data_IF_691470839485
#
_entry.id   IF_691470839485
#
_cell.length_a   1.000
_cell.length_b   1.000
_cell.length_c   1.000
_cell.angle_alpha   90.00
_cell.angle_beta   90.00
_cell.angle_gamma   90.00
#
_symmetry.space_group_name_H-M   'P 1'
#
loop_
_entity.id
_entity.type
_entity.pdbx_description
1 polymer ?
#
# COMPACT_ATOMS: atom_id res chain seq x y z
N UNK A 1 31.30 57.29 12.13
CA UNK A 1 32.60 56.71 11.25
C UNK A 1 33.21 55.66 11.64
N UNK A 2 32.64 54.53 11.47
CA UNK A 2 32.86 53.39 11.90
C UNK A 2 32.42 52.12 10.94
N UNK A 3 33.14 52.36 9.83
CA UNK A 3 33.04 51.17 8.71
C UNK A 3 33.20 49.24 9.22
N UNK A 4 31.77 48.84 9.48
CA UNK A 4 31.83 47.52 9.54
C UNK A 4 32.99 46.65 8.09
N UNK A 5 33.44 45.67 7.73
CA UNK A 5 34.16 44.90 7.11
C UNK A 5 33.60 44.08 7.10
N UNK A 6 32.32 43.69 6.48
CA UNK A 6 32.21 41.84 6.85
C UNK A 6 32.62 40.86 5.65
N UNK A 7 33.90 40.27 6.05
CA UNK A 7 34.50 39.38 5.66
C UNK A 7 33.56 38.00 5.17
N UNK A 8 32.81 37.85 3.42
CA UNK A 8 32.26 36.72 3.69
C UNK A 8 33.06 35.51 2.80
N UNK A 9 33.33 34.79 4.00
CA UNK A 9 34.30 33.39 3.60
C UNK A 9 32.88 32.16 2.38
N UNK A 10 33.90 32.78 1.78
CA UNK A 10 33.43 31.31 0.52
C UNK A 10 34.19 30.18 0.62
N UNK A 11 33.54 29.02 1.39
CA UNK A 11 33.97 27.31 1.06
C UNK A 11 33.54 27.02 0.44
N UNK A 12 34.60 26.76 -0.50
CA UNK A 12 34.22 26.45 -2.30
C UNK A 12 34.64 24.90 -1.55
N UNK A 13 33.54 23.82 -1.75
CA UNK A 13 34.29 22.34 -1.42
C UNK A 13 34.24 22.09 -3.00
N UNK A 14 35.29 22.18 -3.72
CA UNK A 14 35.40 21.40 -5.04
C UNK A 14 35.13 19.78 -4.49
N UNK A 15 34.13 18.96 -4.90
CA UNK A 15 34.18 17.88 -5.02
C UNK A 15 35.37 16.74 -5.83
N UNK A 16 36.27 16.41 -5.52
CA UNK A 16 36.81 15.38 -6.55
C UNK A 16 35.89 14.41 -7.08
N UNK A 17 35.64 14.19 -8.32
CA UNK A 17 34.84 13.31 -8.72
C UNK A 17 35.93 12.26 -8.76
N UNK A 18 35.12 11.42 -8.03
CA UNK A 18 35.48 10.19 -7.85
C UNK A 18 34.62 9.02 -8.76
N UNK A 19 34.84 8.99 -10.03
CA UNK A 19 34.55 8.32 -11.28
C UNK A 19 34.46 6.47 -10.83
N UNK A 20 33.62 6.19 -9.48
CA UNK A 20 33.36 4.58 -9.37
C UNK A 20 32.28 4.71 -8.42
N UNK A 21 30.89 6.06 -8.38
CA UNK A 21 29.88 5.91 -7.32
C UNK A 21 29.01 4.55 -8.21
N UNK A 22 29.08 3.99 -7.44
CA UNK A 22 27.87 3.32 -7.07
C UNK A 22 26.62 4.26 -6.82
N UNK A 23 25.83 4.37 -8.70
CA UNK A 23 24.55 5.17 -8.88
C UNK A 23 23.02 4.07 -8.60
N UNK A 24 22.61 4.85 -7.85
CA UNK A 24 21.65 4.14 -7.33
C UNK A 24 20.20 4.39 -8.19
N UNK A 25 19.93 5.57 -8.97
CA UNK A 25 19.39 6.05 -10.60
C UNK A 25 20.47 6.64 -11.17
N UNK A 26 20.62 6.10 -13.09
CA UNK A 26 21.24 6.70 -13.66
C UNK A 26 20.58 7.43 -14.75
N UNK A 27 21.37 8.10 -15.44
CA UNK A 27 20.52 9.01 -16.68
C UNK A 27 19.70 8.29 -17.41
N UNK A 28 19.14 7.00 -18.18
CA UNK A 28 18.55 6.17 -18.40
C UNK A 28 17.48 6.14 -17.55
N UNK A 29 17.29 5.92 -16.38
CA UNK A 29 16.30 5.86 -15.36
C UNK A 29 15.52 7.09 -15.44
N UNK A 30 16.51 8.27 -15.02
CA UNK A 30 16.16 9.35 -15.25
C UNK A 30 15.30 9.95 -17.04
N UNK A 31 15.82 9.52 -17.92
CA UNK A 31 15.46 9.35 -19.52
C UNK A 31 13.95 8.81 -19.18
N UNK A 32 13.57 7.56 -18.42
CA UNK A 32 12.61 6.89 -18.66
C UNK A 32 11.43 7.78 -17.43
N UNK A 33 11.61 8.50 -16.70
CA UNK A 33 10.99 8.35 -15.90
C UNK A 33 10.17 9.86 -16.87
N UNK A 34 10.94 10.52 -17.42
CA UNK A 34 9.96 11.66 -18.19
C UNK A 34 9.73 11.33 -19.33
N UNK A 35 9.58 10.07 -19.98
CA UNK A 35 9.52 9.82 -21.22
C UNK A 35 8.14 9.42 -21.00
N UNK A 36 7.91 8.17 -19.97
CA UNK A 36 6.77 7.48 -19.52
C UNK A 36 5.36 7.99 -18.78
N UNK A 37 6.34 9.11 -17.65
CA UNK A 37 5.06 9.36 -16.95
C UNK A 37 5.14 10.80 -16.95
N UNK A 38 6.19 11.59 -17.67
CA UNK A 38 5.88 12.76 -18.10
C UNK A 38 7.15 13.90 -17.32
N UNK A 39 7.28 15.26 -17.78
CA UNK A 39 8.10 16.23 -17.69
C UNK A 39 8.02 16.51 -16.00
N UNK A 40 6.49 16.17 -15.16
CA UNK A 40 6.76 16.96 -13.73
C UNK A 40 7.25 15.81 -12.98
N UNK A 41 7.11 14.68 -13.48
CA UNK A 41 7.66 13.50 -12.75
C UNK A 41 9.31 13.56 -12.11
N UNK A 42 9.67 13.41 -11.22
CA UNK A 42 11.03 12.96 -10.87
C UNK A 42 11.60 11.90 -9.92
N UNK A 43 12.29 10.92 -10.08
CA UNK A 43 12.41 10.10 -8.92
C UNK A 43 13.42 10.41 -7.87
N UNK A 44 13.08 9.88 -6.51
CA UNK A 44 14.38 10.52 -5.28
C UNK A 44 15.14 9.68 -5.65
N UNK A 45 16.61 10.05 -4.96
CA UNK A 45 17.82 9.86 -5.43
C UNK A 45 18.68 9.60 -4.25
N UNK A 46 17.95 10.03 -3.01
CA UNK A 46 18.17 9.95 -1.64
C UNK A 46 18.22 8.97 -0.73
N UNK A 47 18.26 7.98 -1.81
CA UNK A 47 18.19 6.00 -1.12
C UNK A 47 19.91 6.06 -0.83
N UNK A 48 19.89 4.93 -0.34
CA UNK A 48 21.11 4.44 0.01
C UNK A 48 21.09 2.70 -1.25
N UNK A 49 22.06 2.67 -1.26
CA UNK A 49 22.33 1.54 -2.13
C UNK A 49 22.11 0.22 -1.56
N UNK A 50 22.56 0.78 0.48
CA UNK A 50 22.66 -0.47 0.95
C UNK A 50 22.12 -0.31 2.54
N UNK A 51 20.96 -0.92 2.91
CA UNK A 51 20.42 -0.21 4.40
C UNK A 51 20.67 -1.33 4.96
N UNK A 52 21.03 -1.24 6.09
CA UNK A 52 20.52 -1.81 7.43
C UNK A 52 19.32 -1.51 7.93
N UNK A 53 18.65 -2.67 7.90
CA UNK A 53 17.10 -2.85 8.34
C UNK A 53 17.05 -2.59 9.30
N UNK A 54 18.16 -2.55 10.52
CA UNK A 54 18.28 -2.46 12.13
C UNK A 54 18.41 -1.43 12.64
N UNK A 55 18.65 -0.34 11.76
CA UNK A 55 18.83 1.19 11.48
C UNK A 55 17.43 1.81 11.47
N UNK A 56 16.50 1.37 10.75
CA UNK A 56 15.32 2.18 10.80
C UNK A 56 14.01 0.96 10.75
N UNK A 57 13.80 0.11 10.45
CA UNK A 57 12.41 -0.52 10.97
C UNK A 57 13.11 -2.29 12.03
N UNK A 58 11.98 -2.29 12.90
CA UNK A 58 11.50 -3.85 13.73
C UNK A 58 10.96 -4.43 12.44
N UNK A 59 11.89 -5.79 11.96
CA UNK A 59 11.13 -6.93 11.04
C UNK A 59 10.79 -7.65 11.92
N UNK A 60 9.82 -7.89 12.25
CA UNK A 60 9.13 -9.08 13.05
C UNK A 60 8.15 -9.94 11.83
N UNK A 61 8.75 -11.61 12.19
CA UNK A 61 8.02 -12.13 11.28
C UNK A 61 7.06 -13.02 12.15
N UNK A 62 5.83 -13.83 11.49
CA UNK A 62 4.62 -14.68 12.34
C UNK A 62 4.63 -14.04 14.20
N UNK A 63 4.36 -12.74 14.09
CA UNK A 63 4.05 -12.83 14.65
C UNK A 63 2.52 -12.81 15.12
N UNK A 64 2.80 -13.35 16.74
CA UNK A 64 1.64 -14.62 17.39
C UNK A 64 0.16 -13.75 17.72
N UNK A 65 -1.27 -14.48 16.96
CA UNK A 65 -2.17 -13.36 16.54
C UNK A 65 -2.56 -12.58 18.39
N UNK A 66 -2.34 -13.44 19.65
CA UNK A 66 -2.84 -13.17 20.15
C UNK A 66 -4.26 -13.21 20.63
N UNK A 67 -4.94 -13.98 19.59
CA UNK A 67 -6.43 -13.95 19.10
C UNK A 67 -7.12 -14.88 20.38
N UNK A 68 -7.53 -14.19 21.42
CA UNK A 68 -8.72 -15.14 21.98
C UNK A 68 -10.22 -15.19 21.35
N UNK A 69 -10.72 -15.90 20.90
CA UNK A 69 -12.59 -16.07 20.28
C UNK A 69 -13.06 -15.43 21.17
N UNK A 70 -13.31 -13.96 21.99
CA UNK A 70 -13.57 -13.54 22.85
C UNK A 70 -15.30 -12.97 22.05
N UNK A 71 -15.91 -13.20 22.28
CA UNK A 71 -17.35 -12.75 21.95
C UNK A 71 -17.74 -11.42 22.32
N UNK A 72 -16.87 -10.56 22.94
CA UNK A 72 -17.66 -9.45 23.61
C UNK A 72 -16.38 -8.44 23.53
N UNK A 73 -15.16 -8.57 22.65
CA UNK A 73 -14.14 -7.53 22.54
C UNK A 73 -14.94 -6.17 21.92
N UNK A 74 -14.75 -5.01 22.11
CA UNK A 74 -15.40 -3.77 21.67
C UNK A 74 -14.15 -3.26 20.23
N UNK A 75 -14.30 -3.03 19.34
CA UNK A 75 -13.33 -2.43 18.68
C UNK A 75 -13.26 -1.29 18.18
N UNK A 76 -12.33 0.15 18.51
CA UNK A 76 -12.90 1.69 17.79
C UNK A 76 -13.34 1.62 16.78
N UNK A 77 -14.16 2.39 16.36
CA UNK A 77 -15.05 2.61 15.31
C UNK A 77 -14.16 2.77 13.93
N UNK A 78 -13.32 3.73 14.24
CA UNK A 78 -12.17 3.56 13.71
C UNK A 78 -10.91 3.30 13.18
N UNK A 79 -10.68 1.66 13.63
CA UNK A 79 -9.54 0.60 13.87
C UNK A 79 -9.06 0.98 12.06
N UNK A 80 -9.62 0.57 11.46
CA UNK A 80 -8.79 0.50 9.72
C UNK A 80 -9.70 0.91 8.49
N UNK A 81 -9.60 1.32 7.45
CA UNK A 81 -9.92 1.67 6.70
C UNK A 81 -8.88 0.43 5.12
N UNK A 82 -10.52 -0.06 4.57
CA UNK A 82 -10.12 -1.04 3.76
C UNK A 82 -10.10 -0.28 2.33
N UNK A 83 -9.45 0.32 1.58
CA UNK A 83 -9.16 0.87 0.12
C UNK A 83 -8.94 -0.50 -0.60
N UNK A 84 -9.91 -0.79 -1.58
CA UNK A 84 -9.94 -1.55 -2.34
C UNK A 84 -9.96 -1.43 -3.59
N UNK A 85 -8.56 -1.49 -4.24
CA UNK A 85 -8.44 -1.16 -5.90
C UNK A 85 -9.04 -2.36 -6.19
N UNK A 86 -9.64 -1.42 -7.56
CA UNK A 86 -10.50 -2.25 -8.46
C UNK A 86 -10.46 -1.46 -10.28
N UNK A 87 -10.96 -1.69 -10.58
CA UNK A 87 -11.07 -1.58 -12.77
C UNK A 87 -12.74 -1.24 -12.78
N UNK A 88 -13.01 -0.85 -13.87
CA UNK A 88 -14.33 -0.20 -14.01
C UNK A 88 -15.06 -1.97 -14.87
N UNK A 89 -14.75 -2.97 -15.39
CA UNK A 89 -15.02 -3.82 -15.71
C UNK A 89 -14.81 -5.00 -14.77
N UNK A 90 -14.55 -4.83 -13.41
CA UNK A 90 -14.72 -6.04 -12.30
C UNK A 90 -15.90 -5.54 -11.03
N UNK A 91 -16.85 -4.72 -12.02
CA UNK A 91 -18.16 -4.77 -11.18
C UNK A 91 -18.34 -6.37 -9.93
N UNK A 92 -18.48 -7.46 -10.63
CA UNK A 92 -18.58 -8.52 -9.89
C UNK A 92 -17.56 -8.47 -9.12
N UNK A 93 -16.58 -8.12 -8.48
CA UNK A 93 -15.54 -8.10 -7.12
C UNK A 93 -15.99 -7.12 -6.55
N UNK A 94 -16.64 -6.39 -6.88
CA UNK A 94 -17.38 -5.00 -5.88
C UNK A 94 -18.28 -6.04 -4.95
N UNK A 95 -19.35 -6.56 -5.98
CA UNK A 95 -20.26 -7.03 -5.72
C UNK A 95 -20.15 -8.62 -4.95
N UNK A 96 -19.08 -8.78 -5.06
CA UNK A 96 -18.37 -10.28 -4.13
C UNK A 96 -18.04 -9.63 -2.54
N UNK A 97 -17.38 -8.75 -2.45
CA UNK A 97 -16.61 -8.18 -1.21
C UNK A 97 -17.04 -7.37 -0.47
N UNK A 98 -18.44 -7.36 -1.42
CA UNK A 98 -19.94 -6.60 -0.19
C UNK A 98 -20.51 -7.61 0.32
N UNK A 99 -21.21 -8.13 -0.06
CA UNK A 99 -22.20 -9.24 0.15
C UNK A 99 -21.03 -10.31 0.78
N UNK A 100 -19.37 -10.22 1.18
CA UNK A 100 -18.78 -11.35 2.04
C UNK A 100 -18.39 -10.14 3.10
N UNK A 101 -16.51 -10.46 3.39
CA UNK A 101 -16.48 -9.51 4.41
C UNK A 101 -16.31 -8.11 4.50
N UNK A 102 -17.03 -7.55 3.45
CA UNK A 102 -17.02 -6.18 3.53
C UNK A 102 -19.10 -5.79 3.85
N UNK A 103 -20.08 -6.70 4.42
CA UNK A 103 -20.95 -6.30 4.73
C UNK A 103 -20.75 -5.45 5.84
N UNK A 104 -21.62 -4.66 5.92
CA UNK A 104 -21.94 -3.40 6.88
C UNK A 104 -21.58 -4.19 8.58
N UNK A 105 -23.00 -5.05 8.64
CA UNK A 105 -22.88 -5.82 9.84
C UNK A 105 -21.26 -6.21 10.36
N UNK A 106 -20.06 -6.37 9.94
CA UNK A 106 -19.18 -6.67 9.87
C UNK A 106 -18.65 -5.46 9.99
N UNK A 107 -18.28 -4.72 9.46
CA UNK A 107 -17.69 -2.93 9.00
C UNK A 107 -18.12 -2.33 10.16
N UNK A 108 -18.89 -2.70 11.23
CA UNK A 108 -19.51 -1.61 12.33
C UNK A 108 -18.90 -2.40 13.93
N UNK A 109 -19.24 -4.19 13.35
CA UNK A 109 -18.99 -4.77 14.80
C UNK A 109 -17.15 -5.12 15.22
N UNK A 110 -16.19 -4.90 13.58
CA UNK A 110 -15.03 -4.94 13.97
C UNK A 110 -14.22 -3.84 13.55
N UNK A 111 -14.92 -2.83 13.71
CA UNK A 111 -14.17 -0.78 13.83
C UNK A 111 -13.62 -0.80 12.47
N UNK A 112 -14.29 -1.14 10.80
CA UNK A 112 -13.49 -0.90 9.66
C UNK A 112 -14.35 -0.21 8.65
N UNK A 113 -13.88 0.24 7.70
CA UNK A 113 -14.90 0.78 6.66
C UNK A 113 -14.07 0.11 5.64
N UNK A 114 -15.24 -0.56 4.30
CA UNK A 114 -14.78 -1.09 2.86
C UNK A 114 -14.87 0.13 2.01
N UNK A 115 -13.93 0.55 1.44
CA UNK A 115 -14.24 1.74 0.22
C UNK A 115 -13.88 0.77 -1.16
N UNK A 116 -14.40 1.47 -2.18
CA UNK A 116 -13.89 0.86 -3.71
C UNK A 116 -13.55 2.17 -4.52
N UNK A 117 -12.19 2.20 -4.81
CA UNK A 117 -11.55 3.30 -5.87
C UNK A 117 -10.90 3.05 -6.96
N UNK A 118 -11.41 3.80 -8.08
CA UNK A 118 -11.34 3.35 -9.26
C UNK A 118 -10.62 4.54 -9.88
N UNK A 119 -10.23 4.78 -10.89
CA UNK A 119 -9.68 5.86 -11.46
C UNK A 119 -10.63 6.57 -12.58
N UNK A 120 -10.57 7.71 -12.32
CA UNK A 120 -11.92 8.26 -13.18
C UNK A 120 -12.03 8.65 -14.71
N UNK A 121 -11.04 8.87 -15.06
CA UNK A 121 -10.39 8.43 -16.31
C UNK A 121 -10.70 6.99 -17.34
N UNK A 122 -10.33 6.19 -16.75
CA UNK A 122 -10.69 4.77 -16.31
C UNK A 122 -12.42 4.07 -16.99
N UNK A 123 -13.24 4.63 -15.94
CA UNK A 123 -14.12 4.84 -15.54
C UNK A 123 -14.92 5.24 -16.92
N UNK A 124 -14.70 6.61 -17.27
CA UNK A 124 -15.79 7.72 -18.25
C UNK A 124 -15.25 6.95 -19.52
N UNK A 125 -14.26 6.09 -19.63
CA UNK A 125 -13.70 5.05 -20.93
C UNK A 125 -14.41 3.83 -21.41
N UNK A 126 -15.12 3.33 -20.19
CA UNK A 126 -15.91 2.31 -19.95
C UNK A 126 -17.20 2.10 -20.34
N UNK A 127 -18.12 1.39 -20.69
CA UNK A 127 -19.47 1.42 -21.16
C UNK A 127 -20.06 0.69 -19.77
N UNK A 128 -19.58 0.42 -18.72
CA UNK A 128 -19.67 0.26 -17.07
C UNK A 128 -20.14 1.74 -16.49
N UNK A 129 -19.74 3.44 -16.53
CA UNK A 129 -20.05 3.65 -15.94
C UNK A 129 -21.65 4.12 -15.41
N UNK A 130 -22.26 4.54 -16.03
CA UNK A 130 -23.76 4.09 -15.49
C UNK A 130 -23.78 3.42 -14.19
N UNK A 131 -23.70 1.76 -14.58
CA UNK A 131 -23.58 0.49 -13.72
C UNK A 131 -22.89 1.27 -12.57
N UNK A 132 -21.61 1.66 -12.45
CA UNK A 132 -20.63 1.91 -11.20
C UNK A 132 -21.40 3.88 -10.82
N UNK A 133 -22.05 4.15 -11.83
CA UNK A 133 -22.56 5.17 -10.94
C UNK A 133 -24.20 4.84 -10.07
N UNK A 134 -24.94 3.98 -10.55
CA UNK A 134 -26.05 3.62 -9.87
C UNK A 134 -25.62 2.52 -8.48
N UNK A 135 -24.42 1.95 -8.76
CA UNK A 135 -23.84 1.15 -7.24
C UNK A 135 -23.43 1.95 -6.55
N UNK A 136 -23.06 2.92 -6.66
CA UNK A 136 -22.62 4.15 -5.84
C UNK A 136 -24.07 5.24 -5.23
N UNK A 137 -24.56 5.28 -5.96
CA UNK A 137 -25.53 6.34 -5.21
C UNK A 137 -26.52 5.23 -4.73
N UNK A 138 -26.27 4.14 -4.41
CA UNK A 138 -27.18 2.92 -3.53
C UNK A 138 -26.16 2.99 -2.28
N UNK A 139 -25.02 2.76 -2.23
CA UNK A 139 -24.20 2.24 -1.48
C UNK A 139 -22.82 3.03 -1.07
N UNK A 140 -22.68 4.33 -1.75
CA UNK A 140 -21.73 5.61 -1.18
C UNK A 140 -20.68 4.81 -0.82
N UNK A 141 -20.21 3.93 -1.16
CA UNK A 141 -19.03 3.31 -1.28
C UNK A 141 -18.01 3.14 -2.25
N UNK A 142 -18.16 3.59 -3.43
CA UNK A 142 -17.46 4.03 -4.43
C UNK A 142 -16.80 5.22 -4.41
N UNK A 143 -15.59 5.51 -4.61
CA UNK A 143 -14.77 6.58 -4.57
C UNK A 143 -13.65 6.42 -6.04
N UNK A 144 -14.29 7.75 -7.52
CA UNK A 144 -13.51 8.28 -8.58
C UNK A 144 -12.49 8.85 -8.08
N UNK A 145 -10.90 8.85 -8.06
CA UNK A 145 -9.59 9.41 -8.19
C UNK A 145 -8.93 10.00 -9.55
N UNK A 146 -8.74 10.93 -9.74
CA UNK A 146 -8.29 11.46 -11.11
C UNK A 146 -6.32 10.72 -11.25
N UNK A 147 -5.91 10.85 -11.76
CA UNK A 147 -4.54 10.65 -12.08
C UNK A 147 -4.06 11.75 -12.81
N UNK A 148 -3.84 12.70 -12.55
CA UNK A 148 -2.97 14.09 -13.02
C UNK A 148 -2.26 13.51 -14.56
N UNK A 149 -1.76 14.10 -15.07
CA UNK A 149 -0.59 13.92 -16.46
C UNK A 149 -0.35 11.83 -16.79
N UNK A 150 -1.50 11.16 -16.53
CA UNK A 150 -1.19 9.96 -16.38
C UNK A 150 -2.53 9.00 -16.53
N UNK A 151 -2.10 8.09 -17.37
CA UNK A 151 -3.45 7.09 -17.07
C UNK A 151 -3.04 5.91 -16.22
N UNK A 152 -4.16 5.01 -16.07
CA UNK A 152 -3.91 3.62 -14.75
C UNK A 152 -3.65 2.91 -15.83
N UNK A 153 -2.34 2.08 -15.50
CA UNK A 153 -1.60 1.65 -15.80
C UNK A 153 -0.79 0.49 -14.66
N UNK A 154 -0.08 -0.79 -15.34
CA UNK A 154 0.66 -1.40 -14.25
C UNK A 154 1.99 -0.70 -13.81
N UNK A 155 2.22 0.24 -14.55
CA UNK A 155 3.55 1.12 -13.82
C UNK A 155 2.89 2.19 -12.74
N UNK A 156 1.89 2.53 -13.03
CA UNK A 156 1.33 3.98 -12.15
C UNK A 156 0.37 3.74 -11.02
N UNK A 157 0.45 2.44 -10.32
CA UNK A 157 0.08 1.77 -9.41
C UNK A 157 0.31 2.39 -8.01
N UNK A 158 1.52 2.86 -8.19
CA UNK A 158 2.24 3.93 -7.03
C UNK A 158 1.55 5.05 -6.73
N UNK A 159 1.16 5.49 -7.84
CA UNK A 159 0.19 7.06 -8.29
C UNK A 159 -1.08 6.50 -7.68
N UNK A 160 -2.07 5.86 -8.22
CA UNK A 160 -2.98 4.96 -7.80
C UNK A 160 -2.86 5.33 -6.81
N UNK A 161 -2.29 4.71 -5.12
CA UNK A 161 -1.97 4.85 -4.25
C UNK A 161 -1.81 6.17 -3.69
N UNK A 162 -1.00 6.80 -3.86
CA UNK A 162 -0.26 8.16 -3.35
C UNK A 162 -1.82 8.86 -3.39
N UNK A 163 -2.50 9.15 -4.90
CA UNK A 163 -4.00 9.67 -4.67
C UNK A 163 -5.06 9.53 -3.61
N UNK A 164 -5.16 7.81 -3.70
CA UNK A 164 -5.87 6.93 -2.91
C UNK A 164 -6.04 7.84 -1.86
N UNK A 165 -4.79 7.59 -0.99
CA UNK A 165 -4.51 8.07 0.27
C UNK A 165 -4.56 9.23 0.55
N UNK A 166 -4.18 10.33 -0.40
CA UNK A 166 -4.93 11.87 -0.26
C UNK A 166 -6.31 12.20 -0.38
N UNK A 167 -7.03 11.40 -0.88
CA UNK A 167 -8.46 11.05 -0.61
C UNK A 167 -8.98 10.69 0.55
N UNK A 168 -8.15 9.68 0.90
CA UNK A 168 -9.21 8.93 1.86
C UNK A 168 -8.55 9.87 3.41
N UNK A 169 -7.28 10.54 3.52
CA UNK A 169 -7.15 11.28 4.60
C UNK A 169 -7.97 12.35 4.85
N UNK A 170 -8.28 12.55 3.42
CA UNK A 170 -9.38 13.99 3.37
C UNK A 170 -10.74 13.91 3.80
N UNK A 171 -11.39 12.37 3.61
CA UNK A 171 -12.65 11.98 3.08
C UNK A 171 -13.18 11.33 4.87
N UNK A 172 -11.94 10.64 4.95
CA UNK A 172 -12.08 9.25 6.12
C UNK A 172 -11.40 9.92 6.92
N UNK A 173 -11.09 10.89 7.49
CA UNK A 173 -9.84 11.11 8.65
C UNK A 173 -10.11 9.99 10.17
N UNK A 174 -8.54 10.28 11.18
CA UNK A 174 -9.12 9.73 12.19
C UNK A 174 -8.84 8.03 12.33
N UNK A 175 -8.58 7.24 10.72
CA UNK A 175 -8.65 6.15 11.08
C UNK A 175 -6.95 5.50 12.23
N UNK A 176 -7.00 4.78 12.10
CA UNK A 176 -6.08 4.30 12.91
C UNK A 176 -4.95 3.23 12.04
N UNK A 177 -5.69 2.62 11.22
CA UNK A 177 -4.99 2.30 10.11
C UNK A 177 -5.23 2.59 8.44
N UNK A 178 -5.05 2.56 7.61
CA UNK A 178 -5.58 2.61 6.44
C UNK A 178 -4.21 1.74 5.31
N UNK A 179 -4.91 0.80 4.46
CA UNK A 179 -4.44 -0.12 3.85
C UNK A 179 -4.44 -0.03 2.42
N UNK A 180 -4.08 -1.01 1.57
CA UNK A 180 -4.31 -1.22 0.24
C UNK A 180 -4.43 -2.49 0.19
N UNK A 181 -5.52 -2.87 -0.75
CA UNK A 181 -6.55 -3.67 -0.83
C UNK A 181 -6.35 -4.18 -2.51
N UNK A 182 -6.46 -5.58 -2.66
CA UNK A 182 -6.84 -6.21 -4.16
C UNK A 182 -8.09 -6.55 -3.80
N UNK A 183 -9.14 -6.24 -5.16
CA UNK A 183 -10.44 -6.62 -5.35
C UNK A 183 -10.89 -8.29 -5.15
N UNK A 184 -9.51 -9.31 -5.15
CA UNK A 184 -9.78 -10.33 -5.09
C UNK A 184 -9.84 -11.34 -4.02
N UNK A 185 -10.18 -10.76 -2.76
CA UNK A 185 -9.75 -11.24 -1.19
C UNK A 185 -10.74 -11.83 -1.17
N UNK A 186 -10.46 -12.31 0.05
CA UNK A 186 -11.81 -12.85 1.25
C UNK A 186 -10.64 -12.37 2.58
N UNK A 187 -11.29 -11.55 3.79
CA UNK A 187 -10.44 -11.29 4.77
C UNK A 187 -11.26 -12.23 5.87
N UNK A 188 -10.43 -12.64 6.89
CA UNK A 188 -11.03 -12.80 8.51
C UNK A 188 -11.05 -11.69 9.44
N UNK A 189 -11.81 -10.92 9.04
CA UNK A 189 -11.65 -9.52 9.62
C UNK A 189 -11.90 -9.53 11.22
N UNK A 190 -12.17 -10.47 12.21
CA UNK A 190 -12.27 -10.69 13.66
C UNK A 190 -11.08 -10.83 13.84
N UNK A 191 -9.96 -11.66 12.94
CA UNK A 191 -8.54 -11.91 13.31
C UNK A 191 -7.95 -10.63 13.12
N UNK A 192 -8.18 -10.07 11.96
CA UNK A 192 -7.57 -9.22 11.33
C UNK A 192 -7.78 -7.76 12.21
N UNK A 193 -8.81 -7.61 13.05
CA UNK A 193 -9.44 -6.20 13.27
C UNK A 193 -8.76 -6.89 15.00
N UNK A 194 -8.78 -8.04 15.83
CA UNK A 194 -8.25 -7.75 16.64
C UNK A 194 -6.58 -7.71 16.74
N UNK A 195 -6.06 -8.50 15.32
CA UNK A 195 -4.83 -8.34 15.36
C UNK A 195 -3.94 -6.41 15.53
N UNK A 196 -4.98 -5.81 14.55
CA UNK A 196 -4.71 -4.64 14.45
C UNK A 196 -4.83 -3.65 15.55
N UNK A 197 -6.05 -4.10 16.86
CA UNK A 197 -5.81 -3.31 17.86
C UNK A 197 -4.94 -3.64 18.72
N UNK A 198 -4.53 -4.91 18.72
CA UNK A 198 -3.48 -4.87 19.87
C UNK A 198 -2.29 -4.35 19.42
N UNK A 199 -1.67 -3.70 18.41
CA UNK A 199 -0.67 -3.08 17.52
C UNK A 199 -0.98 -1.70 17.57
N UNK A 200 -2.07 -1.31 17.80
CA UNK A 200 -2.49 0.32 17.95
C UNK A 200 -1.04 0.87 18.12
N UNK A 201 -0.03 1.26 17.54
CA UNK A 201 1.21 1.99 17.51
C UNK A 201 1.15 2.53 16.09
N UNK A 202 1.63 3.82 16.41
CA UNK A 202 2.25 4.61 14.81
C UNK A 202 3.58 3.85 14.55
N UNK A 203 4.10 4.18 13.09
CA UNK A 203 5.00 3.89 12.32
C UNK A 203 5.18 2.22 12.51
N UNK A 204 4.02 1.40 12.02
CA UNK A 204 3.90 0.41 11.95
C UNK A 204 3.20 -0.12 10.39
N UNK A 205 3.88 -1.13 10.46
CA UNK A 205 3.22 -1.66 8.69
C UNK A 205 2.49 -2.91 8.80
N UNK A 206 1.36 -3.56 8.81
CA UNK A 206 1.17 -4.94 8.56
C UNK A 206 1.28 -5.43 7.64
N UNK A 207 2.14 -6.60 6.81
CA UNK A 207 1.53 -7.47 5.59
C UNK A 207 2.47 -8.35 5.82
N UNK A 208 2.37 -8.97 4.16
CA UNK A 208 3.53 -9.90 3.90
C UNK A 208 4.65 -9.55 4.02
N UNK A 209 5.73 -9.48 4.50
CA UNK A 209 6.91 -9.39 4.28
C UNK A 209 7.61 -9.48 3.42
N UNK A 210 8.43 -9.20 2.58
CA UNK A 210 9.26 -9.64 1.44
C UNK A 210 10.66 -8.84 1.08
N UNK A 211 11.39 -9.47 0.87
CA UNK A 211 12.76 -8.76 0.51
C UNK A 211 13.98 -9.54 -0.57
N UNK A 212 13.24 -9.11 -1.47
CA UNK A 212 14.31 -9.89 -2.95
C UNK A 212 14.74 -8.86 -3.36
N UNK A 213 15.75 -9.65 -5.03
CA UNK A 213 16.36 -8.45 -6.14
C UNK A 213 15.21 -8.53 -6.88
N UNK A 214 15.47 -7.02 -7.52
CA UNK A 214 14.45 -6.72 -8.93
C UNK A 214 14.36 -7.64 -9.89
N UNK A 215 13.58 -7.65 -10.44
CA UNK A 215 13.59 -8.95 -11.53
C UNK A 215 13.97 -7.67 -12.80
N UNK A 216 15.61 -8.70 -13.26
CA UNK A 216 16.20 -7.56 -14.23
C UNK A 216 15.29 -8.07 -15.86
N UNK A 217 14.64 -9.14 -15.73
CA UNK A 217 14.04 -9.69 -17.18
C UNK A 217 13.54 -8.75 -17.63
N UNK A 218 13.37 -8.24 -18.72
CA UNK A 218 12.51 -6.87 -19.40
C UNK A 218 11.10 -7.98 -20.16
N UNK A 219 11.23 -9.02 -20.50
CA UNK A 219 10.02 -9.94 -20.73
C UNK A 219 9.17 -10.10 -19.27
N UNK A 220 9.61 -10.17 -18.08
CA UNK A 220 8.66 -10.53 -17.26
C UNK A 220 7.83 -9.25 -16.60
N UNK A 221 6.64 -10.09 -16.21
CA UNK A 221 5.44 -8.89 -15.93
C UNK A 221 6.11 -8.26 -14.41
N UNK A 222 7.11 -8.26 -13.68
CA UNK A 222 7.60 -7.52 -12.60
C UNK A 222 8.76 -7.19 -13.04
N UNK A 223 9.32 -6.88 -14.32
CA UNK A 223 10.46 -6.01 -14.85
C UNK A 223 10.24 -4.72 -13.84
N UNK A 224 11.51 -4.33 -13.44
CA UNK A 224 11.67 -3.16 -12.98
C UNK A 224 12.83 -2.64 -13.74
N UNK A 225 12.23 -1.39 -14.68
CA UNK A 225 13.56 -0.28 -14.93
C UNK A 225 14.09 0.21 -14.07
N UNK A 226 13.32 0.61 -13.20
CA UNK A 226 13.80 1.66 -12.21
C UNK A 226 14.57 1.18 -11.06
N UNK A 227 14.30 -0.40 -10.62
CA UNK A 227 15.75 -0.91 -9.92
C UNK A 227 16.64 -1.51 -10.31
N UNK A 228 16.43 -1.57 -11.94
CA UNK A 228 18.05 -2.47 -12.29
C UNK A 228 19.65 -2.41 -11.65
N UNK A 229 19.95 -1.08 -10.85
CA UNK A 229 20.48 -1.12 -10.64
C UNK A 229 20.96 -1.52 -9.20
N UNK A 230 19.55 -1.58 -8.55
CA UNK A 230 19.28 -1.96 -6.63
C UNK A 230 19.66 -3.49 -6.31
N UNK A 231 20.61 -3.85 -5.81
CA UNK A 231 21.32 -5.60 -5.26
C UNK A 231 20.38 -5.94 -4.71
N UNK A 232 19.03 -4.89 -4.20
CA UNK A 232 18.06 -5.46 -3.37
C UNK A 232 17.21 -4.37 -2.79
N UNK A 233 15.76 -4.57 -3.13
CA UNK A 233 14.37 -3.71 -2.20
C UNK A 233 14.95 -3.64 -0.85
N UNK A 234 14.45 -2.33 -0.19
CA UNK A 234 14.31 -2.31 1.35
C UNK A 234 12.85 -3.71 1.33
N UNK A 235 13.08 -4.06 2.34
CA UNK A 235 11.62 -4.33 3.12
C UNK A 235 10.17 -3.79 2.72
N UNK A 236 9.54 -4.74 1.76
CA UNK A 236 7.89 -4.15 1.87
C UNK A 236 7.04 -4.97 2.29
N UNK A 237 5.30 -4.78 2.14
CA UNK A 237 4.45 -5.66 2.20
C UNK A 237 3.95 -5.76 0.69
N UNK A 238 4.27 -6.82 0.79
CA UNK A 238 3.31 -6.92 -0.89
C UNK A 238 2.23 -8.27 -1.23
N UNK A 239 1.63 -8.29 -2.19
CA UNK A 239 0.69 -8.67 -2.58
C UNK A 239 -0.94 -7.95 -2.51
N UNK A 240 -1.40 -8.19 -1.46
CA UNK A 240 -2.85 -8.48 -1.89
C UNK A 240 -3.80 -7.65 -0.76
N UNK A 241 -3.15 -7.31 0.40
CA UNK A 241 -3.11 -6.69 1.67
C UNK A 241 -1.86 -6.30 2.00
N UNK A 242 -2.06 -4.64 2.17
CA UNK A 242 -0.77 -4.03 2.85
C UNK A 242 -1.49 -2.95 3.96
N UNK A 243 -1.29 -2.95 4.98
CA UNK A 243 -1.93 -1.75 5.96
C UNK A 243 -0.65 -1.30 6.70
N UNK A 244 -0.96 0.55 6.54
CA UNK A 244 0.07 1.43 7.43
C UNK A 244 -0.89 1.66 8.50
N UNK A 245 -0.23 2.37 9.41
CA UNK A 245 -0.31 3.59 10.80
C UNK A 245 -0.22 4.96 9.89
N UNK A 246 -1.71 5.58 10.40
CA UNK A 246 -1.93 6.61 9.73
C UNK A 246 -1.02 7.57 9.48
N UNK A 247 0.19 7.87 10.62
CA UNK A 247 1.06 8.85 10.20
C UNK A 247 1.98 8.39 9.04
N UNK A 248 2.64 7.15 8.85
CA UNK A 248 3.07 6.82 7.42
C UNK A 248 2.08 7.10 6.47
N UNK A 249 1.08 6.85 6.25
CA UNK A 249 0.12 7.15 5.32
C UNK A 249 -0.15 8.71 5.10
N UNK A 250 -0.09 9.68 6.13
CA UNK A 250 0.19 11.14 6.38
C UNK A 250 1.60 11.48 5.55
N UNK A 251 2.58 10.68 5.84
CA UNK A 251 3.76 10.93 5.26
C UNK A 251 3.58 10.63 3.54
N UNK A 252 2.96 9.51 3.44
CA UNK A 252 3.19 9.20 1.52
C UNK A 252 1.84 9.89 1.04
N UNK A 253 0.82 9.95 1.39
CA UNK A 253 -0.74 10.60 1.16
C UNK A 253 -0.25 11.99 0.73
N UNK A 254 0.55 12.18 -0.32
CA UNK A 254 1.11 13.96 -0.22
C UNK A 254 1.23 14.32 -1.69
N UNK A 255 0.41 15.39 -2.60
CA UNK A 255 0.82 15.87 -4.14
C UNK A 255 2.18 15.98 -3.69
N UNK A 256 3.38 15.91 -3.14
CA UNK A 256 4.72 16.22 -3.97
C UNK A 256 5.63 14.89 -3.58
N UNK A 257 4.91 13.84 -3.21
CA UNK A 257 5.45 12.49 -3.48
C UNK A 257 4.46 11.72 -4.83
N UNK A 258 3.23 12.45 -5.33
CA UNK A 258 2.76 11.98 -6.50
C UNK A 258 3.36 12.28 -7.65
N UNK A 259 4.26 13.10 -7.41
CA UNK A 259 4.97 13.51 -9.01
C UNK A 259 6.77 12.93 -8.79
N UNK A 260 6.94 12.12 -7.45
CA UNK A 260 8.15 11.75 -7.17
C UNK A 260 7.96 10.34 -7.16
N UNK A 261 9.22 9.97 -7.78
CA UNK A 261 8.58 8.18 -7.79
C UNK A 261 9.69 7.88 -6.86
N UNK A 262 9.69 6.72 -6.04
CA UNK A 262 10.46 5.41 -5.72
C UNK A 262 10.96 5.15 -6.48
N UNK A 263 12.27 4.41 -6.38
CA UNK A 263 13.30 4.29 -6.75
C UNK A 263 12.72 2.25 -7.33
N UNK A 264 11.22 2.14 -7.73
CA UNK A 264 10.77 1.14 -8.29
C UNK A 264 9.94 1.60 -9.00
N UNK A 265 9.32 0.88 -9.94
CA UNK A 265 8.31 1.41 -11.21
C UNK A 265 7.32 0.59 -10.60
N UNK A 266 7.48 -0.30 -9.81
CA UNK A 266 6.49 -1.54 -9.28
C UNK A 266 5.64 -0.73 -7.96
N UNK A 267 4.15 -1.27 -7.26
CA UNK A 267 3.50 -1.40 -6.52
C UNK A 267 4.44 -0.91 -5.14
N UNK A 268 4.07 -2.40 -5.06
CA UNK A 268 4.59 -2.78 -3.82
C UNK A 268 6.08 -2.44 -3.02
N UNK A 269 7.27 -2.85 -3.77
CA UNK A 269 8.95 -2.16 -3.52
C UNK A 269 8.64 -1.01 -3.51
N UNK A 270 8.19 -0.35 -3.87
CA UNK A 270 7.64 1.39 -4.22
C UNK A 270 7.65 1.99 -2.64
N UNK A 271 6.62 0.78 -1.69
CA UNK A 271 6.17 1.08 -0.19
C UNK A 271 7.31 0.70 0.49
N UNK A 272 8.50 -0.07 0.16
CA UNK A 272 9.72 -0.02 0.83
C UNK A 272 10.57 0.82 1.08
N UNK A 273 10.34 2.01 -0.05
CA UNK A 273 11.68 2.88 -0.39
C UNK A 273 10.86 3.83 0.71
N UNK A 274 9.48 4.15 0.97
CA UNK A 274 8.36 5.51 1.23
C UNK A 274 8.78 4.83 2.74
N UNK A 275 8.49 3.71 2.83
CA UNK A 275 9.11 3.66 4.28
C UNK A 275 10.42 3.77 5.23
N UNK A 276 11.51 3.65 4.31
CA UNK A 276 12.70 3.92 4.48
C UNK A 276 12.75 5.45 4.87
N UNK A 277 12.33 6.12 3.58
CA UNK A 277 12.34 7.48 3.56
C UNK A 277 11.48 8.22 4.99
N UNK A 278 10.17 7.28 5.21
CA UNK A 278 9.41 7.67 6.29
C UNK A 278 10.50 7.75 7.77
N UNK A 279 11.20 6.61 7.98
CA UNK A 279 11.97 6.68 8.75
C UNK A 279 13.21 7.55 9.48
N UNK A 280 13.58 7.18 8.19
CA UNK A 280 14.98 8.32 8.03
C UNK A 280 14.58 9.72 8.35
N UNK A 281 13.66 10.54 7.74
CA UNK A 281 12.91 11.60 7.84
C UNK A 281 12.42 12.16 9.24
N UNK A 282 11.82 11.19 9.80
CA UNK A 282 11.06 11.46 11.02
C UNK A 282 11.67 10.93 12.44
N UNK A 283 13.11 10.19 11.97
CA UNK A 283 13.89 9.53 13.08
C UNK A 283 12.97 8.38 14.31
N UNK A 284 12.21 7.94 13.34
CA UNK A 284 11.09 6.64 13.74
C UNK A 284 11.51 5.45 13.16
N UNK A 285 11.34 4.66 14.06
CA UNK A 285 11.75 3.48 13.60
C UNK A 285 10.60 2.69 13.21
N UNK A 286 9.99 1.59 12.08
CA UNK A 286 8.97 1.30 11.40
C UNK A 286 9.09 -0.20 12.13
N UNK A 287 7.60 -0.44 13.01
CA UNK A 287 7.36 -1.92 12.95
C UNK A 287 6.79 -2.24 11.84
N UNK A 288 7.31 -3.54 11.31
CA UNK A 288 7.18 -4.45 10.32
C UNK A 288 6.93 -5.83 10.36
N UNK A 289 5.00 -5.68 10.77
CA UNK A 289 4.80 -6.95 11.25
C UNK A 289 4.15 -7.60 9.76
N UNK A 290 4.25 -9.22 10.14
CA UNK A 290 3.47 -10.05 9.55
C UNK A 290 2.90 -10.84 10.55
N UNK A 291 2.04 -11.00 10.11
CA UNK A 291 0.76 -11.93 11.24
C UNK A 291 1.59 -13.34 11.27
N UNK A 292 1.28 -14.36 12.33
CA UNK A 292 1.22 -16.00 11.93
C UNK A 292 -0.22 -15.66 10.92
N UNK A 293 -0.10 -16.80 10.28
CA UNK A 293 -1.02 -17.36 9.29
C UNK A 293 -1.76 -15.78 8.20
N UNK A 294 -0.89 -15.00 8.06
CA UNK A 294 -1.31 -14.04 7.68
C UNK A 294 -2.15 -14.42 6.07
N UNK A 295 -1.89 -15.50 5.32
CA UNK A 295 -1.96 -16.40 4.28
C UNK A 295 -1.30 -15.58 2.94
N UNK A 296 -2.11 -15.67 1.82
CA UNK A 296 -1.22 -15.53 0.54
C UNK A 296 -2.21 -16.12 -0.61
N UNK A 297 -1.41 -16.93 -1.46
CA UNK A 297 -1.96 -17.71 -3.33
C UNK A 297 -2.43 -18.48 -2.00
N UNK A 298 -3.66 -18.70 -1.56
CA UNK A 298 -4.14 -19.88 -1.30
C UNK A 298 -4.84 -21.24 -2.15
N UNK A 299 -4.98 -20.28 -3.22
CA UNK A 299 -5.21 -21.34 -4.34
C UNK A 299 -6.65 -21.49 -4.39
N UNK A 300 -6.72 -22.56 -3.87
CA UNK A 300 -8.15 -23.03 -3.44
C UNK A 300 -7.71 -24.30 -2.29
N UNK A 301 -7.09 -24.16 -1.60
CA UNK A 301 -6.78 -24.24 -0.05
C UNK A 301 -7.21 -23.78 0.99
N UNK A 302 -8.31 -24.19 1.40
CA UNK A 302 -8.81 -23.75 2.78
C UNK A 302 -7.71 -24.30 3.78
N UNK A 303 -7.76 -22.73 4.69
CA UNK A 303 -6.90 -23.27 6.29
C UNK A 303 -7.21 -22.21 7.17
N UNK A 304 -6.56 -21.91 8.70
CA UNK A 304 -6.79 -20.99 9.09
C UNK A 304 -6.08 -19.65 8.87
N UNK A 305 -6.21 -18.84 7.62
CA UNK A 305 -5.80 -18.10 7.28
C UNK A 305 -6.39 -16.69 7.49
N UNK A 306 -5.56 -15.40 8.00
CA UNK A 306 -6.20 -14.36 8.15
C UNK A 306 -6.90 -13.92 6.79
N UNK A 307 -6.28 -14.22 5.14
CA UNK A 307 -6.52 -13.65 3.95
C UNK A 307 -6.27 -15.06 2.94
N UNK A 308 -7.51 -15.02 2.42
CA UNK A 308 -7.60 -15.79 1.46
C UNK A 308 -7.55 -14.95 -0.02
N UNK A 309 -6.52 -15.19 -1.21
CA UNK A 309 -6.28 -15.10 -2.17
C UNK A 309 -5.51 -15.86 -3.41
N UNK A 310 -6.49 -16.06 -4.71
CA UNK A 310 -6.48 -16.61 -5.52
C UNK A 310 -5.97 -15.63 -6.92
N UNK A 311 -4.45 -15.70 -7.13
CA UNK A 311 -3.53 -14.95 -8.10
C UNK A 311 -4.62 -15.22 -9.58
N UNK A 312 -5.31 -16.04 -9.96
CA UNK A 312 -6.02 -16.30 -10.90
C UNK A 312 -7.69 -16.15 -10.79
N UNK A 313 -7.94 -15.67 -9.66
CA UNK A 313 -8.97 -15.41 -9.82
C UNK A 313 -10.25 -16.05 -9.84
N UNK A 314 -9.89 -17.34 -8.89
CA UNK A 314 -10.99 -18.43 -9.00
C UNK A 314 -11.14 -18.62 -7.80
N UNK A 315 -11.21 -17.83 -6.31
CA UNK A 315 -11.26 -17.46 -4.93
C UNK A 315 -13.32 -17.74 -4.82
N UNK A 316 -13.70 -18.45 -4.39
CA UNK A 316 -15.24 -18.49 -3.98
C UNK A 316 -15.52 -18.04 -2.86
N UNK A 317 -15.52 -16.61 -2.70
CA UNK A 317 -15.47 -15.96 -1.35
C UNK A 317 -16.51 -16.32 -0.36
N UNK A 318 -17.77 -16.61 -1.45
CA UNK A 318 -19.04 -16.96 -0.42
C UNK A 318 -18.71 -18.45 0.44
N UNK A 319 -18.17 -19.64 -0.34
CA UNK A 319 -17.81 -20.50 0.33
C UNK A 319 -16.57 -20.70 1.30
N UNK A 320 -15.66 -19.73 0.50
CA UNK A 320 -14.78 -19.41 1.98
C UNK A 320 -15.58 -18.79 3.41
N UNK A 321 -15.88 -18.04 3.16
CA UNK A 321 -16.70 -16.93 4.36
C UNK A 321 -17.53 -18.09 5.20
N UNK A 322 -18.21 -18.77 4.15
CA UNK A 322 -19.22 -19.96 5.23
C UNK A 322 -18.41 -20.84 5.39
N UNK A 323 -17.54 -20.98 5.17
CA UNK A 323 -16.68 -22.26 6.07
C UNK A 323 -15.82 -21.66 6.86
N UNK A 324 -15.82 -20.02 7.21
CA UNK A 324 -15.14 -19.47 8.20
C UNK A 324 -16.22 -18.94 9.45
N UNK A 325 -17.48 -19.41 9.03
CA UNK A 325 -18.86 -18.94 9.79
C UNK A 325 -18.65 -20.40 10.84
N UNK A 326 -18.53 -21.33 9.90
CA UNK A 326 -18.98 -22.44 10.39
C UNK A 326 -17.45 -22.73 11.55
N UNK A 327 -16.54 -22.37 11.80
CA UNK A 327 -14.90 -22.78 12.09
C UNK A 327 -15.28 -21.90 13.34
N UNK A 328 -16.48 -21.11 13.47
CA UNK A 328 -16.39 -19.74 14.31
C UNK A 328 -15.87 -18.64 14.59
N UNK A 329 -15.17 -18.34 13.18
CA UNK A 329 -14.95 -17.06 12.84
C UNK A 329 -16.03 -16.02 12.10
N UNK A 330 -15.46 -14.98 12.52
CA UNK A 330 -16.86 -14.25 12.15
C UNK A 330 -18.16 -14.29 12.34
N UNK A 331 -18.77 -13.65 12.65
CA UNK A 331 -20.48 -14.16 12.58
C UNK A 331 -21.93 -14.05 12.09
N UNK A 332 -22.51 -15.19 11.87
CA UNK A 332 -23.66 -14.90 11.37
C UNK A 332 -23.99 -13.87 11.59
N UNK A 333 -24.91 -13.10 10.20
CA UNK A 333 -26.04 -12.02 10.43
C UNK A 333 -27.07 -12.56 9.95
#
# INVERSE_FOLDING_TARGET
>A
MFSLLIVQCYITLSFAQNNNKDVFIDHLQRRYVKSFYGEKFNVEESYPLRVNIEEYANLNQNVALGFEKEKTKSYPERLWLAIIHTMPNKISHIQNTRNTWCREEYQQRYGFKCIYVLVESSVRQTKHLNDLLKLNETYHDIYFIDMPDLNEHWFTLQQKNINAYIMALNIFPDYSFYSRVDDQILVTVDILSSFLMNHLTNSTVVGEMVKHRPNRNPRNKYYDPLAINIPKYFPFPAGYLSIFSQDIIKFIGKWENYYTFAPSSLEDPGFGHWIYKFANTTNQRVDLLTPENWGGNTKNTYGDYIIFHDQRGRLNQTEFLKRRIEDGYMKEF
#
